data_IF_339711154723
#
_entry.id   IF_339711154723
#
_cell.length_a   1.000
_cell.length_b   1.000
_cell.length_c   1.000
_cell.angle_alpha   90.00
_cell.angle_beta   90.00
_cell.angle_gamma   90.00
#
_symmetry.space_group_name_H-M   'P 1'
#
loop_
_entity.id
_entity.type
_entity.pdbx_description
1 polymer ?
#
# COMPACT_ATOMS: atom_id res chain seq x y z
N UNK A 1 -17.71 8.75 5.33
CA UNK A 1 -18.43 9.34 4.98
C UNK A 1 -18.20 11.00 5.47
N UNK A 2 -18.10 11.73 3.95
CA UNK A 2 -17.61 12.55 3.98
C UNK A 2 -19.03 13.75 4.38
N UNK A 3 -18.67 14.72 5.63
CA UNK A 3 -19.35 15.68 5.98
C UNK A 3 -19.56 16.49 5.36
N UNK A 4 -20.27 17.10 4.32
CA UNK A 4 -20.66 17.91 3.40
C UNK A 4 -20.67 19.45 4.31
N UNK A 5 -20.08 20.40 3.41
CA UNK A 5 -19.96 21.78 4.08
C UNK A 5 -20.80 22.83 4.19
N UNK A 6 -21.68 22.32 3.47
CA UNK A 6 -23.07 23.36 4.12
C UNK A 6 -23.49 22.94 5.28
N UNK A 7 -23.18 22.03 5.69
CA UNK A 7 -23.64 21.68 7.49
C UNK A 7 -22.66 22.48 8.42
N UNK A 8 -22.25 23.14 7.89
CA UNK A 8 -21.85 24.85 8.85
C UNK A 8 -22.25 25.58 8.34
N UNK A 9 -23.56 26.04 7.67
CA UNK A 9 -24.42 26.59 7.41
C UNK A 9 -25.76 25.83 8.43
N UNK A 10 -25.77 25.18 8.63
CA UNK A 10 -27.10 24.57 8.88
C UNK A 10 -26.47 23.32 10.00
N UNK A 11 -26.54 24.33 11.66
CA UNK A 11 -26.38 23.48 12.58
C UNK A 11 -27.20 22.52 12.96
N UNK A 12 -26.67 20.95 12.36
CA UNK A 12 -27.50 19.76 12.69
C UNK A 12 -26.57 19.46 14.54
N UNK A 13 -26.93 19.54 15.55
CA UNK A 13 -27.17 18.88 16.43
C UNK A 13 -26.60 17.58 16.66
N UNK A 14 -25.52 17.07 16.78
CA UNK A 14 -25.50 16.01 17.64
C UNK A 14 -24.18 16.35 18.72
N UNK A 15 -24.86 16.10 20.15
CA UNK A 15 -24.12 15.87 20.99
C UNK A 15 -22.91 14.93 21.14
N UNK A 16 -21.60 15.18 21.84
CA UNK A 16 -20.69 14.64 22.22
C UNK A 16 -19.76 15.34 22.80
N UNK A 17 -20.08 15.07 24.55
CA UNK A 17 -19.44 15.79 25.44
C UNK A 17 -18.17 15.96 25.24
N UNK A 18 -17.31 17.50 25.30
CA UNK A 18 -16.23 18.05 26.55
C UNK A 18 -16.82 19.14 26.78
N UNK A 19 -16.48 19.44 28.46
CA UNK A 19 -16.75 20.25 28.96
C UNK A 19 -15.74 21.60 28.97
N UNK A 20 -16.04 22.75 28.13
CA UNK A 20 -15.86 23.77 28.20
C UNK A 20 -16.70 25.50 27.75
N UNK A 21 -16.82 26.13 28.45
CA UNK A 21 -17.74 27.40 28.73
C UNK A 21 -18.65 27.42 27.60
N UNK A 22 -19.85 28.03 27.98
CA UNK A 22 -21.29 28.30 26.96
C UNK A 22 -21.70 29.34 26.16
N UNK A 23 -20.24 29.07 25.20
CA UNK A 23 -20.70 30.16 24.28
C UNK A 23 -22.84 30.17 23.55
N UNK A 24 -23.24 30.99 23.89
CA UNK A 24 -24.13 31.38 23.59
C UNK A 24 -24.69 30.64 21.74
N UNK A 25 -25.43 29.90 21.66
CA UNK A 25 -25.80 29.39 20.27
C UNK A 25 -26.03 29.94 19.00
N UNK A 26 -25.15 29.75 17.79
CA UNK A 26 -25.87 30.66 16.90
C UNK A 26 -27.13 30.33 16.35
N UNK A 27 -28.19 31.04 16.51
CA UNK A 27 -29.48 30.90 15.96
C UNK A 27 -29.67 30.20 14.62
N UNK A 28 -30.41 29.17 14.52
CA UNK A 28 -30.45 27.89 13.61
C UNK A 28 -30.68 28.32 12.35
N UNK A 29 -30.20 28.36 11.23
CA UNK A 29 -31.11 28.79 10.00
C UNK A 29 -32.35 28.63 9.93
N UNK A 30 -33.21 29.44 9.58
CA UNK A 30 -34.65 29.10 9.48
C UNK A 30 -35.07 28.16 8.56
N UNK A 31 -36.25 27.79 8.60
CA UNK A 31 -36.24 26.33 7.34
C UNK A 31 -36.47 26.81 5.85
N UNK A 32 -36.34 28.14 5.84
CA UNK A 32 -36.42 28.44 4.46
C UNK A 32 -35.37 28.65 3.98
N UNK A 33 -34.25 29.09 4.80
CA UNK A 33 -32.52 28.89 4.50
C UNK A 33 -32.24 27.73 3.86
N UNK A 34 -32.46 26.65 4.53
CA UNK A 34 -31.95 25.11 4.06
C UNK A 34 -32.73 24.64 2.86
N UNK A 35 -33.93 25.01 2.76
CA UNK A 35 -34.95 24.67 1.46
C UNK A 35 -34.09 25.65 0.55
N UNK A 36 -34.01 26.39 0.16
CA UNK A 36 -33.42 27.59 -0.83
C UNK A 36 -31.89 26.80 -0.79
N UNK A 37 -31.10 26.82 -0.43
CA UNK A 37 -29.68 25.84 -0.40
C UNK A 37 -30.33 24.25 -1.18
N UNK A 38 -30.88 23.62 -0.55
CA UNK A 38 -31.49 22.82 -0.59
C UNK A 38 -31.99 22.66 -2.71
N UNK A 39 -32.35 23.41 -2.70
CA UNK A 39 -33.33 23.87 -3.92
C UNK A 39 -32.11 24.24 -5.50
N UNK A 40 -31.27 25.18 -4.67
CA UNK A 40 -30.01 25.55 -5.39
C UNK A 40 -29.47 24.22 -5.67
N UNK A 41 -28.64 23.73 -4.80
CA UNK A 41 -28.06 22.21 -4.93
C UNK A 41 -28.72 21.03 -5.39
N UNK A 42 -30.25 21.27 -6.06
CA UNK A 42 -31.24 20.12 -6.80
C UNK A 42 -30.62 20.52 -7.90
N UNK A 43 -30.64 21.84 -8.56
CA UNK A 43 -30.77 22.18 -9.82
C UNK A 43 -28.61 22.80 -10.51
N UNK A 44 -28.07 22.67 -9.67
CA UNK A 44 -26.61 22.74 -10.36
C UNK A 44 -26.19 20.95 -10.65
N UNK A 45 -25.77 20.78 -12.13
CA UNK A 45 -25.16 19.73 -12.56
C UNK A 45 -24.19 19.49 -11.99
N UNK A 46 -24.21 18.15 -11.62
CA UNK A 46 -22.92 17.24 -11.59
C UNK A 46 -22.12 17.31 -12.72
N UNK A 47 -20.73 17.51 -12.06
CA UNK A 47 -19.66 17.27 -12.86
C UNK A 47 -19.17 15.85 -13.54
N UNK A 48 -19.10 15.33 -14.74
CA UNK A 48 -18.79 14.29 -15.34
C UNK A 48 -18.03 13.86 -15.56
N UNK A 49 -17.09 15.03 -16.46
CA UNK A 49 -16.46 15.18 -17.24
C UNK A 49 -15.49 16.15 -16.96
N UNK A 50 -14.12 16.03 -17.15
CA UNK A 50 -13.12 17.01 -16.92
C UNK A 50 -12.59 17.60 -17.76
N UNK A 51 -12.18 18.53 -18.87
CA UNK A 51 -12.07 19.19 -20.02
C UNK A 51 -10.57 18.93 -20.03
N UNK A 52 -9.47 19.22 -19.26
CA UNK A 52 -8.25 19.43 -18.91
C UNK A 52 -7.80 18.07 -18.36
N UNK A 53 -6.66 17.66 -18.25
CA UNK A 53 -5.89 17.08 -17.10
C UNK A 53 -5.65 17.49 -16.08
N UNK A 54 -5.72 17.04 -14.70
CA UNK A 54 -4.99 18.01 -14.00
C UNK A 54 -3.74 17.41 -12.77
N UNK A 55 -2.61 18.37 -13.37
CA UNK A 55 -1.14 17.55 -13.55
C UNK A 55 -1.19 18.07 -11.48
N UNK A 56 -1.29 18.36 -10.97
CA UNK A 56 -1.39 18.52 -9.84
C UNK A 56 -2.58 18.55 -8.79
N UNK A 57 -3.15 17.32 -8.22
CA UNK A 57 -4.50 16.71 -7.80
C UNK A 57 -4.38 17.62 -6.37
N UNK A 58 -3.21 18.11 -5.59
CA UNK A 58 -3.70 19.32 -4.73
C UNK A 58 -3.93 20.85 -4.88
N UNK A 59 -3.82 21.12 -5.97
CA UNK A 59 -4.57 22.39 -6.75
C UNK A 59 -5.76 22.74 -6.94
N UNK A 60 -6.73 22.66 -6.12
CA UNK A 60 -7.79 23.25 -6.07
C UNK A 60 -8.21 23.94 -7.79
N UNK A 61 -7.30 25.00 -7.73
CA UNK A 61 -7.59 26.05 -8.68
C UNK A 61 -7.52 25.73 -10.46
N UNK A 62 -7.20 24.41 -10.22
CA UNK A 62 -6.23 23.47 -11.58
C UNK A 62 -7.80 22.25 -12.06
N UNK A 63 -8.38 22.47 -10.31
CA UNK A 63 -9.48 20.81 -10.51
C UNK A 63 -11.09 21.86 -10.98
N UNK A 64 -10.74 22.93 -10.70
CA UNK A 64 -11.79 23.96 -10.76
C UNK A 64 -11.89 24.58 -12.25
N UNK A 65 -10.90 24.84 -12.66
CA UNK A 65 -10.61 24.93 -14.15
C UNK A 65 -10.85 23.95 -15.36
N UNK A 66 -10.56 22.66 -14.78
CA UNK A 66 -10.29 21.95 -15.31
C UNK A 66 -12.52 21.42 -15.46
N UNK A 67 -13.14 21.37 -14.15
CA UNK A 67 -14.26 21.53 -14.46
C UNK A 67 -15.07 22.57 -14.79
N UNK A 68 -14.14 23.07 -15.71
CA UNK A 68 -14.57 23.87 -16.31
C UNK A 68 -15.79 25.41 -15.44
N UNK A 69 -15.34 25.90 -14.02
CA UNK A 69 -15.57 26.76 -13.42
C UNK A 69 -15.59 28.02 -13.81
N UNK A 70 -16.25 28.83 -14.39
CA UNK A 70 -16.21 30.31 -14.61
C UNK A 70 -16.08 31.23 -13.48
N UNK A 71 -15.33 32.16 -13.16
CA UNK A 71 -15.41 33.23 -12.53
C UNK A 71 -16.89 33.37 -12.66
N UNK A 72 -18.20 33.87 -11.88
CA UNK A 72 -19.28 34.89 -12.54
C UNK A 72 -19.00 36.37 -12.48
N UNK A 73 -19.50 37.36 -13.55
CA UNK A 73 -19.45 38.13 -14.17
C UNK A 73 -19.43 39.39 -13.33
N UNK A 74 -19.81 39.06 -11.72
CA UNK A 74 -19.61 39.98 -10.82
C UNK A 74 -18.84 39.80 -9.81
N UNK A 75 -17.69 39.19 -10.21
CA UNK A 75 -16.04 38.56 -9.47
C UNK A 75 -16.35 38.23 -7.95
N UNK A 76 -17.49 37.88 -7.44
CA UNK A 76 -17.85 37.34 -5.99
C UNK A 76 -18.22 35.52 -6.18
N UNK A 77 -16.87 35.10 -6.14
CA UNK A 77 -16.95 33.80 -5.78
C UNK A 77 -17.31 33.11 -4.24
N UNK A 78 -17.45 31.63 -3.88
CA UNK A 78 -17.96 31.59 -2.87
C UNK A 78 -15.88 31.71 -1.95
N UNK A 79 -15.14 31.65 -2.96
CA UNK A 79 -13.46 31.59 -2.30
C UNK A 79 -13.47 33.26 -1.82
N UNK A 80 -13.54 34.23 -2.38
CA UNK A 80 -13.79 35.66 -2.16
C UNK A 80 -14.55 35.81 -0.99
N UNK A 81 -15.53 35.48 -0.98
CA UNK A 81 -16.74 35.76 0.16
C UNK A 81 -15.55 35.15 1.23
N UNK A 82 -15.36 33.61 1.19
CA UNK A 82 -14.69 33.22 2.56
C UNK A 82 -13.45 34.00 2.50
N UNK A 83 -12.70 34.55 1.80
CA UNK A 83 -11.61 35.67 1.98
C UNK A 83 -12.23 36.73 2.83
N UNK A 84 -13.21 37.45 2.64
CA UNK A 84 -13.70 38.54 3.28
C UNK A 84 -14.30 38.26 4.28
N UNK A 85 -14.80 37.05 4.80
CA UNK A 85 -15.37 36.54 6.18
C UNK A 85 -13.71 36.36 7.10
N UNK A 86 -13.01 35.96 6.71
CA UNK A 86 -11.60 35.63 7.13
C UNK A 86 -10.10 37.14 7.48
N UNK A 87 -11.24 38.16 6.85
CA UNK A 87 -10.53 39.56 7.07
C UNK A 87 -10.24 39.92 8.21
N UNK A 88 -9.12 40.84 8.79
CA UNK A 88 -9.13 41.52 10.05
C UNK A 88 -10.08 41.96 10.62
N UNK A 89 -10.84 42.88 9.25
CA UNK A 89 -12.11 43.62 10.11
C UNK A 89 -13.58 42.98 9.79
N UNK A 90 -13.66 41.89 9.67
CA UNK A 90 -14.70 40.76 9.74
C UNK A 90 -14.32 39.56 11.18
N UNK A 91 -13.20 39.54 11.36
CA UNK A 91 -12.64 37.98 12.11
C UNK A 91 -13.29 38.45 13.41
N UNK A 92 -13.68 39.18 14.09
CA UNK A 92 -13.60 39.65 16.02
C UNK A 92 -14.88 39.92 15.64
N UNK A 93 -16.04 40.05 14.74
CA UNK A 93 -17.42 40.25 14.58
C UNK A 93 -18.45 39.06 15.12
N UNK A 94 -19.58 39.42 15.41
CA UNK A 94 -20.52 38.39 15.46
C UNK A 94 -20.93 37.79 14.35
N UNK A 95 -21.35 36.76 14.49
CA UNK A 95 -21.86 35.85 12.55
C UNK A 95 -23.00 36.88 12.36
N UNK A 96 -24.22 37.31 12.93
CA UNK A 96 -25.17 38.39 12.50
C UNK A 96 -24.20 39.21 11.74
N UNK A 97 -23.63 40.16 12.40
CA UNK A 97 -22.54 41.32 11.67
C UNK A 97 -21.81 40.63 10.68
N UNK A 98 -21.41 39.84 10.55
CA UNK A 98 -20.51 39.23 9.69
C UNK A 98 -21.29 38.90 8.34
N UNK A 99 -22.58 38.15 8.75
CA UNK A 99 -23.48 37.56 7.41
C UNK A 99 -23.97 39.42 6.83
N UNK A 100 -24.51 40.09 7.54
CA UNK A 100 -24.72 41.44 7.24
C UNK A 100 -23.89 42.55 6.16
N UNK A 101 -22.49 42.23 6.56
CA UNK A 101 -21.48 43.06 5.98
C UNK A 101 -21.39 42.58 4.86
N UNK A 102 -21.34 40.85 4.67
CA UNK A 102 -21.58 40.53 3.63
C UNK A 102 -22.38 40.39 2.44
N UNK A 103 -23.68 40.45 3.16
CA UNK A 103 -25.11 41.04 2.01
C UNK A 103 -24.87 41.94 1.95
N UNK A 104 -23.98 43.52 2.32
CA UNK A 104 -24.23 45.04 1.87
C UNK A 104 -23.13 44.85 0.82
N UNK A 105 -22.23 44.17 1.01
CA UNK A 105 -20.77 43.65 -0.30
C UNK A 105 -21.27 43.17 -1.29
N UNK A 106 -21.95 42.40 -1.25
CA UNK A 106 -22.92 41.71 -2.38
C UNK A 106 -23.69 42.27 -3.26
N UNK A 107 -24.77 42.87 -2.47
CA UNK A 107 -25.68 43.76 -3.39
C UNK A 107 -24.98 45.58 -3.79
N UNK A 108 -23.99 45.76 -3.26
CA UNK A 108 -23.02 46.59 -3.73
C UNK A 108 -22.55 46.05 -4.73
N UNK A 109 -21.59 45.32 -5.11
CA UNK A 109 -21.20 44.56 -5.98
C UNK A 109 -22.29 43.91 -7.30
N UNK A 110 -23.26 44.27 -7.09
CA UNK A 110 -24.77 43.39 -8.04
C UNK A 110 -25.26 42.02 -7.63
N UNK A 111 -23.93 41.19 -6.84
CA UNK A 111 -24.49 39.75 -6.52
C UNK A 111 -25.31 39.63 -5.92
N UNK A 112 -26.14 38.51 -5.86
CA UNK A 112 -27.18 37.53 -5.40
C UNK A 112 -26.51 36.66 -4.56
N UNK A 113 -26.73 36.50 -3.38
CA UNK A 113 -26.38 35.36 -2.17
C UNK A 113 -26.68 34.29 -3.08
N UNK A 114 -27.62 33.85 -3.88
CA UNK A 114 -27.61 32.67 -4.57
C UNK A 114 -26.44 32.24 -5.73
N UNK A 115 -26.34 33.17 -6.10
CA UNK A 115 -25.26 33.21 -7.68
C UNK A 115 -24.04 32.56 -6.32
N UNK A 116 -23.47 33.11 -5.50
CA UNK A 116 -22.17 32.36 -4.53
C UNK A 116 -22.60 31.25 -4.07
N UNK A 117 -23.90 30.74 -3.32
CA UNK A 117 -24.20 29.87 -3.39
C UNK A 117 -24.00 28.91 -4.36
N UNK A 118 -24.66 28.94 -5.53
CA UNK A 118 -24.07 28.13 -7.15
C UNK A 118 -22.94 28.14 -6.89
N UNK A 119 -22.28 28.78 -7.13
CA UNK A 119 -20.60 28.89 -7.62
C UNK A 119 -19.95 27.58 -5.92
N UNK A 120 -20.70 27.63 -4.89
CA UNK A 120 -19.77 26.77 -3.82
C UNK A 120 -20.32 25.21 -4.25
N UNK A 121 -21.65 25.52 -4.84
CA UNK A 121 -22.20 23.88 -4.87
C UNK A 121 -21.63 23.26 -6.27
N UNK A 122 -21.26 24.03 -7.42
CA UNK A 122 -20.33 23.99 -8.53
C UNK A 122 -19.00 23.38 -7.94
N UNK A 123 -18.19 23.76 -7.01
CA UNK A 123 -16.75 23.75 -6.88
C UNK A 123 -16.84 22.45 -5.97
N UNK A 124 -17.57 22.68 -4.52
CA UNK A 124 -18.04 21.22 -3.96
C UNK A 124 -18.44 19.76 -4.67
N UNK A 125 -19.18 19.57 -5.96
CA UNK A 125 -19.05 18.67 -7.20
C UNK A 125 -18.15 18.34 -7.88
N UNK A 126 -17.34 19.19 -8.23
CA UNK A 126 -16.05 19.34 -9.27
C UNK A 126 -15.40 18.32 -7.93
N UNK A 127 -14.95 18.88 -6.55
CA UNK A 127 -14.15 17.53 -6.06
C UNK A 127 -14.53 16.83 -5.78
N UNK A 128 -16.06 16.53 -5.27
CA UNK A 128 -16.80 14.90 -5.43
C UNK A 128 -16.26 14.00 -6.32
N UNK A 129 -16.38 14.92 -7.50
CA UNK A 129 -16.36 13.81 -8.84
C UNK A 129 -14.74 13.77 -8.76
N UNK A 130 -13.61 14.53 -8.86
CA UNK A 130 -12.43 14.32 -9.06
C UNK A 130 -11.71 13.43 -8.04
N UNK A 131 -12.36 13.21 -6.72
CA UNK A 131 -12.15 12.67 -6.30
C UNK A 131 -12.78 10.96 -6.16
N UNK A 132 -13.90 10.67 -6.94
CA UNK A 132 -14.17 9.35 -7.79
C UNK A 132 -13.31 9.58 -8.64
N UNK A 133 -12.62 10.13 -9.60
CA UNK A 133 -11.46 10.05 -10.49
C UNK A 133 -10.66 9.48 -9.88
N UNK A 134 -10.07 10.18 -9.12
CA UNK A 134 -8.93 9.69 -8.34
C UNK A 134 -8.55 8.25 -7.67
N UNK A 135 -10.01 8.30 -7.18
CA UNK A 135 -9.99 7.02 -6.26
C UNK A 135 -10.29 5.68 -7.58
N UNK A 136 -11.03 5.88 -8.51
CA UNK A 136 -10.95 4.60 -9.69
C UNK A 136 -9.27 4.22 -9.89
N UNK A 137 -9.03 5.46 -10.33
CA UNK A 137 -7.39 5.65 -10.55
C UNK A 137 -6.54 4.92 -9.98
N UNK A 138 -6.58 4.68 -8.55
CA UNK A 138 -5.47 4.77 -7.38
C UNK A 138 -6.07 2.95 -7.39
N UNK A 139 -7.57 2.86 -7.66
CA UNK A 139 -7.95 1.35 -7.42
C UNK A 139 -7.44 0.37 -8.82
N UNK A 140 -7.49 0.85 -9.83
CA UNK A 140 -6.43 0.70 -10.73
C UNK A 140 -5.52 -0.02 -10.59
N UNK A 141 -4.35 1.16 -10.68
CA UNK A 141 -2.87 1.07 -10.20
C UNK A 141 -2.51 -0.17 -9.11
N UNK A 142 -3.59 -0.10 -8.02
CA UNK A 142 -3.57 -1.25 -7.07
C UNK A 142 -3.67 -2.70 -7.47
N UNK A 143 -4.54 -2.79 -8.31
CA UNK A 143 -5.20 -4.11 -8.66
C UNK A 143 -3.89 -4.37 -9.20
N UNK A 144 -3.42 -3.75 -10.64
CA UNK A 144 -1.94 -3.81 -11.96
C UNK A 144 -1.43 -4.44 -10.86
N UNK A 145 -0.85 -3.75 -9.85
CA UNK A 145 0.18 -4.20 -9.31
C UNK A 145 0.08 -5.19 -8.33
N UNK A 146 -0.89 -5.59 -7.58
CA UNK A 146 -1.13 -7.03 -6.91
C UNK A 146 -1.23 -8.11 -8.23
N UNK A 147 -1.48 -8.20 -9.01
CA UNK A 147 -1.60 -8.98 -10.28
C UNK A 147 0.00 -9.53 -10.73
N UNK A 148 0.79 -8.67 -11.34
CA UNK A 148 2.39 -8.03 -11.53
C UNK A 148 3.00 -9.03 -10.15
N UNK A 149 2.49 -8.57 -8.52
CA UNK A 149 3.69 -9.40 -7.54
C UNK A 149 3.05 -10.64 -7.53
N UNK A 150 1.40 -11.07 -7.92
CA UNK A 150 1.14 -12.76 -8.34
C UNK A 150 1.94 -13.56 -8.98
N UNK A 151 2.16 -12.80 -10.27
CA UNK A 151 3.06 -12.97 -11.34
C UNK A 151 4.49 -13.80 -10.73
N UNK A 152 4.77 -12.65 -10.25
CA UNK A 152 6.40 -12.85 -9.95
C UNK A 152 6.34 -13.84 -9.07
N UNK A 153 5.56 -13.76 -7.93
CA UNK A 153 5.58 -14.94 -6.41
C UNK A 153 5.38 -16.30 -7.25
N UNK A 154 4.58 -16.61 -8.29
CA UNK A 154 4.36 -17.85 -9.04
C UNK A 154 5.79 -18.12 -10.03
N UNK A 155 6.78 -17.01 -10.54
CA UNK A 155 7.77 -17.50 -11.45
C UNK A 155 9.03 -17.92 -10.50
N UNK A 156 9.11 -16.99 -8.83
CA UNK A 156 9.75 -17.25 -7.70
C UNK A 156 9.48 -19.07 -7.81
N UNK A 157 8.03 -19.08 -7.30
CA UNK A 157 8.10 -20.50 -6.47
C UNK A 157 8.64 -21.46 -7.44
N UNK A 158 8.15 -21.18 -9.10
CA UNK A 158 8.60 -22.32 -10.45
C UNK A 158 10.35 -22.59 -9.79
N UNK A 159 10.65 -21.51 -10.14
CA UNK A 159 12.22 -21.35 -10.05
C UNK A 159 12.62 -22.36 -9.12
N UNK A 160 12.19 -21.74 -7.52
CA UNK A 160 12.59 -22.38 -6.67
C UNK A 160 12.29 -23.70 -6.10
N UNK A 161 11.57 -24.17 -7.32
CA UNK A 161 10.85 -25.83 -7.28
C UNK A 161 11.78 -26.46 -8.22
N UNK A 162 12.31 -25.92 -9.11
CA UNK A 162 13.52 -26.24 -10.66
C UNK A 162 14.99 -26.44 -9.70
N UNK A 163 15.13 -25.49 -8.50
CA UNK A 163 16.06 -25.62 -8.21
C UNK A 163 16.69 -26.76 -6.92
N UNK A 164 15.80 -26.92 -6.30
CA UNK A 164 15.30 -28.30 -5.24
C UNK A 164 15.23 -29.52 -5.92
N UNK A 165 14.73 -29.26 -7.24
CA UNK A 165 14.74 -30.60 -7.74
C UNK A 165 15.63 -30.89 -8.44
N UNK A 166 17.05 -29.95 -8.74
CA UNK A 166 18.55 -30.10 -9.42
C UNK A 166 19.37 -30.41 -8.02
N UNK A 167 19.62 -30.01 -7.18
CA UNK A 167 19.85 -30.23 -5.69
C UNK A 167 19.34 -31.91 -5.11
N UNK A 168 18.60 -32.04 -5.30
CA UNK A 168 18.26 -33.23 -5.05
C UNK A 168 18.36 -34.17 -5.99
N UNK A 169 18.74 -34.40 -7.35
CA UNK A 169 19.21 -35.23 -8.44
C UNK A 169 20.94 -35.17 -8.19
N UNK A 170 21.33 -34.10 -7.85
CA UNK A 170 22.74 -34.01 -7.51
C UNK A 170 23.36 -35.07 -5.72
N UNK A 171 22.33 -35.09 -5.12
CA UNK A 171 22.49 -35.57 -4.00
C UNK A 171 22.47 -37.11 -4.15
N UNK A 172 21.26 -37.59 -4.78
CA UNK A 172 20.93 -38.97 -5.36
C UNK A 172 22.31 -39.26 -6.21
N UNK A 173 22.92 -38.62 -7.12
CA UNK A 173 24.67 -39.19 -7.87
C UNK A 173 25.61 -38.84 -6.60
N UNK A 174 25.70 -38.33 -5.79
CA UNK A 174 26.44 -38.29 -4.77
C UNK A 174 26.25 -39.62 -3.63
N UNK A 175 25.01 -40.19 -3.95
CA UNK A 175 24.72 -41.06 -2.53
C UNK A 175 24.98 -42.29 -3.32
N UNK A 176 24.72 -42.39 -4.59
CA UNK A 176 25.62 -43.66 -5.87
C UNK A 176 26.33 -44.21 -5.78
N UNK A 177 27.47 -42.44 -5.67
CA UNK A 177 29.07 -42.89 -5.87
C UNK A 177 29.44 -43.22 -4.82
N UNK A 178 29.10 -42.88 -3.48
CA UNK A 178 29.21 -43.10 -2.27
C UNK A 178 29.21 -44.43 -1.95
N UNK A 179 27.86 -45.03 -2.46
CA UNK A 179 27.87 -46.48 -2.35
C UNK A 179 28.41 -47.43 -3.28
N UNK A 180 29.14 -47.30 -4.47
CA UNK A 180 29.39 -47.81 -4.86
C UNK A 180 30.85 -47.86 -4.64
N UNK A 181 31.99 -46.52 -3.94
CA UNK A 181 32.91 -46.51 -3.45
C UNK A 181 32.83 -47.20 -2.21
N UNK A 182 31.94 -47.40 -1.54
CA UNK A 182 31.49 -48.11 -0.33
C UNK A 182 31.68 -49.63 -0.24
N UNK A 183 30.75 -50.73 -1.28
CA UNK A 183 30.90 -51.10 -1.96
C UNK A 183 32.33 -51.99 -2.50
N UNK A 184 33.14 -50.94 -3.26
CA UNK A 184 34.30 -51.30 -3.96
C UNK A 184 35.42 -51.84 -2.87
N UNK A 185 35.36 -50.34 -1.62
CA UNK A 185 36.63 -50.93 -0.46
C UNK A 185 36.17 -52.20 0.14
N UNK A 186 34.67 -52.87 0.45
CA UNK A 186 34.72 -54.04 0.89
C UNK A 186 35.44 -55.38 0.34
N UNK A 187 35.06 -54.99 -1.17
CA UNK A 187 35.19 -55.87 -2.10
C UNK A 187 37.07 -56.10 -2.14
N UNK A 188 37.34 -54.76 -2.13
CA UNK A 188 38.90 -54.78 -1.97
C UNK A 188 39.64 -55.54 -1.12
N UNK A 189 38.96 -54.63 0.51
CA UNK A 189 39.65 -55.56 1.83
C UNK A 189 39.41 -57.17 1.56
N UNK A 190 38.64 -57.75 1.43
CA UNK A 190 38.55 -59.42 1.39
C UNK A 190 39.12 -59.78 0.28
N UNK A 191 39.63 -59.02 -0.89
CA UNK A 191 40.87 -59.58 -1.69
C UNK A 191 42.04 -59.31 -1.22
N UNK A 192 42.57 -58.28 -0.86
CA UNK A 192 43.70 -58.00 -0.04
C UNK A 192 43.83 -59.05 1.51
N UNK A 193 42.55 -59.75 2.10
CA UNK A 193 42.57 -60.89 3.02
C UNK A 193 43.03 -62.15 2.37
N UNK A 194 42.52 -62.62 1.32
CA UNK A 194 43.06 -63.34 0.50
C UNK A 194 44.17 -63.45 -0.05
N UNK A 195 44.92 -62.45 -0.33
CA UNK A 195 46.30 -62.31 -0.99
C UNK A 195 47.55 -62.31 0.39
N UNK A 196 47.10 -61.54 1.49
CA UNK A 196 47.77 -62.02 2.36
C UNK A 196 47.92 -63.08 3.56
N UNK A 197 46.77 -64.18 3.40
CA UNK A 197 46.74 -65.16 3.54
C UNK A 197 47.30 -66.11 2.89
N UNK A 198 47.32 -66.24 1.60
CA UNK A 198 48.17 -66.93 0.13
C UNK A 198 49.83 -66.41 0.57
N UNK A 199 50.13 -65.60 0.76
CA UNK A 199 51.77 -64.98 1.13
C UNK A 199 52.34 -65.47 2.56
N UNK A 200 51.23 -65.83 3.29
CA UNK A 200 51.57 -66.17 4.64
C UNK A 200 52.37 -67.81 4.43
N UNK A 201 52.05 -68.19 3.85
CA UNK A 201 52.57 -69.64 3.39
C UNK A 201 53.73 -69.53 2.60
N UNK A 202 54.57 -68.45 1.88
CA UNK A 202 55.82 -68.20 1.63
C UNK A 202 56.88 -67.55 2.43
N UNK A 203 55.91 -66.43 2.94
CA UNK A 203 57.00 -65.51 3.48
C UNK A 203 57.03 -65.54 5.05
N UNK A 204 58.05 -65.49 6.20
CA UNK A 204 57.86 -65.27 7.49
C UNK A 204 56.83 -63.73 7.61
N UNK A 205 57.43 -62.90 7.07
CA UNK A 205 56.90 -61.41 7.40
C UNK A 205 56.25 -61.10 5.91
N UNK A 206 54.72 -60.88 6.80
CA UNK A 206 54.03 -60.73 5.28
C UNK A 206 53.40 -58.94 4.89
N UNK A 207 53.75 -58.59 3.93
CA UNK A 207 54.54 -57.36 3.05
C UNK A 207 53.15 -56.81 2.51
N UNK A 208 52.40 -57.72 2.75
CA UNK A 208 50.67 -57.65 2.17
C UNK A 208 49.84 -56.49 3.59
N UNK A 209 49.35 -55.18 3.40
CA UNK A 209 48.72 -54.36 4.04
C UNK A 209 47.14 -54.47 3.87
N UNK A 210 46.57 -55.36 4.82
CA UNK A 210 44.98 -55.13 4.81
C UNK A 210 44.42 -53.96 4.83
N UNK A 211 43.92 -53.13 3.87
CA UNK A 211 43.36 -51.50 4.91
C UNK A 211 41.99 -51.86 5.25
N UNK A 212 41.96 -51.29 6.95
CA UNK A 212 41.25 -51.44 7.81
C UNK A 212 41.11 -52.13 9.02
N UNK A 213 42.65 -53.17 8.92
CA UNK A 213 43.10 -53.61 10.31
C UNK A 213 43.81 -52.66 10.61
N UNK A 214 43.32 -52.70 12.44
CA UNK A 214 43.76 -51.86 13.24
C UNK A 214 45.43 -51.93 13.25
N UNK A 215 46.26 -50.91 13.53
CA UNK A 215 47.48 -50.85 12.92
C UNK A 215 47.91 -51.57 14.91
N UNK A 216 48.64 -52.43 14.66
CA UNK A 216 48.64 -53.12 16.07
C UNK A 216 48.96 -54.37 16.06
N UNK A 217 48.21 -55.57 15.28
CA UNK A 217 48.43 -57.15 15.72
C UNK A 217 49.99 -57.46 14.88
N UNK A 218 51.30 -57.03 15.08
CA UNK A 218 52.04 -57.62 14.83
C UNK A 218 52.13 -59.10 15.77
N UNK A 219 51.55 -59.98 15.27
CA UNK A 219 51.60 -61.35 16.01
C UNK A 219 53.11 -62.12 15.94
N UNK A 220 53.80 -61.37 17.43
CA UNK A 220 55.24 -61.93 17.94
C UNK A 220 54.55 -63.07 18.46
N UNK A 221 54.36 -64.47 17.52
CA UNK A 221 54.89 -65.88 18.10
C UNK A 221 55.77 -66.59 19.21
N UNK A 222 55.47 -66.11 20.40
CA UNK A 222 56.64 -66.43 21.32
C UNK A 222 56.83 -67.98 20.65
N UNK A 223 58.20 -68.44 20.73
CA UNK A 223 58.64 -69.45 20.67
C UNK A 223 58.87 -70.70 22.05
N UNK A 224 57.95 -71.89 22.58
CA UNK A 224 58.71 -72.29 23.39
C UNK A 224 60.16 -72.47 23.81
N UNK A 225 60.21 -72.12 24.75
CA UNK A 225 61.19 -72.51 25.38
C UNK A 225 61.33 -74.19 26.57
N UNK A 226 62.83 -74.91 25.90
CA UNK A 226 62.15 -76.43 26.21
C UNK A 226 62.39 -76.05 27.74
#
# INVERSE_FOLDING_TARGET
MSKKWYNLFVSVDQASGDSGEPGEPAPAPSGDAARMVASIAASVPTVTTFAAPVEDPTSFAQIYEAAEIATPEHGYTILKVASMLQSEHLRGLSPEVKRSSILVALEAGGAKIDDVIQDAVRRDRALDSFETVLSKSRAGVEASKIEENRKIEAEMNQMLADYRARIQANNEVVAKENERFSTWQAKKQAEERTIADAVAYFVSENPITVSGAPAGSTNSAAKPAK
#
